data_IF_195351190551
#
_entry.id   IF_195351190551
#
_cell.length_a   1.000
_cell.length_b   1.000
_cell.length_c   1.000
_cell.angle_alpha   90.00
_cell.angle_beta   90.00
_cell.angle_gamma   90.00
#
_symmetry.space_group_name_H-M   'P 1'
#
loop_
_entity.id
_entity.type
_entity.pdbx_description
1 polymer ?
#
# COMPACT_ATOMS: atom_id res chain seq x y z
N UNK A 1 -25.33 27.39 0.92
CA UNK A 1 -23.85 27.00 0.76
C UNK A 1 -23.63 25.75 1.48
N UNK A 2 -23.34 24.75 1.08
CA UNK A 2 -23.16 23.07 1.73
C UNK A 2 -21.88 23.12 2.25
N UNK A 3 -22.00 23.72 3.89
CA UNK A 3 -20.31 23.14 4.45
C UNK A 3 -20.05 21.77 4.22
N UNK A 4 -19.27 20.89 3.70
CA UNK A 4 -19.29 19.57 3.62
C UNK A 4 -18.45 19.56 5.67
N UNK A 5 -18.97 18.77 5.88
CA UNK A 5 -18.00 18.27 7.37
C UNK A 5 -16.87 18.53 7.32
N UNK A 6 -15.96 18.74 7.95
CA UNK A 6 -14.74 18.83 8.55
C UNK A 6 -13.73 17.84 8.33
N UNK A 7 -14.53 16.80 8.40
CA UNK A 7 -13.91 15.27 8.14
C UNK A 7 -13.45 14.61 6.82
N UNK A 8 -14.83 15.35 5.37
CA UNK A 8 -15.05 15.59 4.60
C UNK A 8 -13.62 16.16 3.65
N UNK A 9 -13.96 17.16 4.39
CA UNK A 9 -12.04 18.37 3.59
C UNK A 9 -10.68 17.76 3.80
N UNK A 10 -10.63 16.93 5.14
CA UNK A 10 -9.69 16.41 5.76
C UNK A 10 -9.10 15.30 4.88
N UNK A 11 -10.52 14.21 4.32
CA UNK A 11 -10.07 13.07 3.84
C UNK A 11 -10.18 13.63 1.67
N UNK A 12 -10.70 14.33 1.64
CA UNK A 12 -10.86 15.03 0.27
C UNK A 12 -8.90 15.88 0.56
N UNK A 13 -8.54 16.19 1.39
CA UNK A 13 -6.89 16.69 1.05
C UNK A 13 -6.27 15.44 1.06
N UNK A 14 -6.25 14.53 1.60
CA UNK A 14 -5.52 13.09 1.34
C UNK A 14 -5.39 12.57 -0.09
N UNK A 15 -6.87 12.17 -0.46
CA UNK A 15 -7.11 12.30 -1.79
C UNK A 15 -6.08 12.58 -3.02
N UNK A 16 -6.51 14.04 -2.78
CA UNK A 16 -6.10 15.09 -3.78
C UNK A 16 -4.01 14.97 -3.60
N UNK A 17 -3.39 15.13 -2.30
CA UNK A 17 -2.31 14.26 -2.29
C UNK A 17 -1.73 13.50 -2.86
N UNK A 18 -2.26 12.54 -2.74
CA UNK A 18 -2.31 11.09 -3.37
C UNK A 18 -2.09 11.09 -5.25
N UNK A 19 -3.12 11.98 -5.45
CA UNK A 19 -3.20 12.47 -6.99
C UNK A 19 -2.10 12.73 -7.46
N UNK A 20 -1.75 13.84 -6.50
CA UNK A 20 -0.64 15.11 -7.06
C UNK A 20 0.57 13.96 -7.37
N UNK A 21 0.88 13.15 -6.19
CA UNK A 21 2.11 12.37 -6.26
C UNK A 21 2.26 11.30 -7.49
N UNK A 22 1.75 11.05 -8.33
CA UNK A 22 1.27 10.37 -9.14
C UNK A 22 1.57 11.45 -10.61
N UNK A 23 0.95 12.17 -11.09
CA UNK A 23 1.55 13.39 -11.90
C UNK A 23 2.78 14.28 -11.61
N UNK A 24 3.44 14.94 -10.73
CA UNK A 24 4.61 15.03 -10.52
C UNK A 24 4.88 15.68 -9.54
N UNK A 25 6.70 15.16 -9.21
CA UNK A 25 7.11 15.41 -8.24
C UNK A 25 6.75 16.78 -7.27
N UNK A 26 6.18 16.90 -6.13
CA UNK A 26 5.63 17.73 -5.63
C UNK A 26 6.40 18.08 -4.58
N UNK A 27 6.85 19.77 -4.52
CA UNK A 27 7.77 20.18 -3.22
C UNK A 27 7.72 19.52 -2.02
N UNK A 28 8.13 19.36 -1.22
CA UNK A 28 7.75 18.66 0.55
C UNK A 28 7.07 19.64 1.24
N UNK A 29 5.55 19.48 1.68
CA UNK A 29 5.25 20.41 2.43
C UNK A 29 5.21 20.06 4.31
N UNK A 30 5.22 20.80 4.89
CA UNK A 30 5.91 21.14 6.27
C UNK A 30 5.06 21.10 7.11
N UNK A 31 4.39 19.13 6.95
CA UNK A 31 2.89 19.51 8.06
C UNK A 31 3.89 19.04 9.41
N UNK A 32 3.96 20.04 10.53
CA UNK A 32 4.44 20.08 12.08
C UNK A 32 2.92 18.62 12.38
N UNK A 33 4.07 17.36 12.74
CA UNK A 33 3.68 16.30 13.93
C UNK A 33 2.86 17.02 15.15
N UNK A 34 1.39 16.37 15.04
CA UNK A 34 0.88 15.91 15.98
C UNK A 34 0.72 14.41 16.57
N UNK A 35 0.93 14.34 17.33
CA UNK A 35 1.10 12.73 18.40
C UNK A 35 -0.42 11.61 18.32
N UNK A 36 -0.58 10.68 17.81
CA UNK A 36 -1.54 9.65 18.20
C UNK A 36 -2.92 9.75 17.49
N UNK A 37 -3.10 10.33 16.50
CA UNK A 37 -4.13 10.72 15.38
C UNK A 37 -4.00 9.66 14.09
N UNK A 38 -5.23 8.85 13.68
CA UNK A 38 -5.34 8.49 11.86
C UNK A 38 -4.59 8.94 11.47
N UNK A 39 -4.82 10.87 11.30
CA UNK A 39 -4.22 11.76 10.78
C UNK A 39 -3.24 11.60 10.20
N UNK A 40 -1.98 11.83 11.54
CA UNK A 40 -0.83 11.95 11.50
C UNK A 40 -0.23 10.66 11.21
N UNK A 41 -1.02 9.55 11.15
CA UNK A 41 -0.23 8.05 10.09
C UNK A 41 -0.59 8.36 8.98
N UNK A 42 -1.37 8.99 8.40
CA UNK A 42 -2.05 9.32 6.93
C UNK A 42 -1.15 10.27 6.22
N UNK A 43 -0.63 11.19 7.57
CA UNK A 43 0.31 12.16 6.58
C UNK A 43 1.61 12.23 6.93
N UNK A 44 1.87 10.81 7.80
CA UNK A 44 3.64 10.58 7.39
C UNK A 44 3.41 9.47 6.55
N UNK A 45 2.57 8.45 6.05
CA UNK A 45 2.82 7.61 4.73
C UNK A 45 2.58 8.68 3.51
N UNK A 46 1.94 9.59 3.59
CA UNK A 46 1.80 10.47 2.37
C UNK A 46 3.23 11.77 2.31
N UNK A 47 4.18 11.67 3.54
CA UNK A 47 4.97 12.52 3.40
C UNK A 47 6.58 11.41 2.46
N UNK A 48 6.26 10.09 3.05
CA UNK A 48 6.87 8.90 2.57
C UNK A 48 6.52 8.94 0.62
N UNK A 49 5.71 8.87 0.55
CA UNK A 49 5.11 8.61 -0.36
C UNK A 49 5.78 10.21 -1.98
N UNK A 50 5.57 11.46 -1.31
CA UNK A 50 5.93 12.66 -1.93
C UNK A 50 7.17 12.80 -1.86
N UNK A 51 8.06 12.11 -1.18
CA UNK A 51 9.36 12.02 -1.22
C UNK A 51 9.93 10.50 -1.98
N UNK A 52 9.50 9.95 -2.18
CA UNK A 52 9.62 8.50 -3.21
C UNK A 52 10.32 7.56 -2.06
N UNK A 53 10.25 7.86 -0.81
CA UNK A 53 10.52 6.78 -0.06
C UNK A 53 9.67 5.71 -0.08
N UNK A 54 9.13 5.19 -0.75
CA UNK A 54 8.42 4.06 -0.46
C UNK A 54 8.57 2.84 0.23
N UNK A 55 9.82 2.83 0.52
CA UNK A 55 10.30 1.25 1.13
C UNK A 55 10.27 1.79 2.57
N UNK A 56 10.27 2.83 3.00
CA UNK A 56 9.44 3.23 4.41
C UNK A 56 8.30 3.43 4.69
N UNK A 57 7.53 3.85 3.97
CA UNK A 57 6.15 3.52 3.51
C UNK A 57 5.61 2.27 4.07
N UNK A 58 6.17 1.41 3.24
CA UNK A 58 5.79 -0.22 3.30
C UNK A 58 5.82 -1.07 4.85
N UNK A 59 7.18 -0.44 5.11
CA UNK A 59 8.01 -0.85 6.19
C UNK A 59 7.28 -0.30 7.43
N UNK A 60 6.68 1.09 7.60
CA UNK A 60 6.15 1.64 8.81
C UNK A 60 4.86 1.05 9.88
N UNK A 61 5.18 1.98 10.88
CA UNK A 61 4.22 1.01 12.12
C UNK A 61 2.34 0.85 10.97
N UNK A 62 2.14 2.14 10.16
CA UNK A 62 0.75 1.87 9.86
C UNK A 62 0.50 0.40 9.29
N UNK A 63 1.82 0.15 8.10
CA UNK A 63 1.90 -1.46 7.48
C UNK A 63 1.52 -2.26 8.15
N UNK A 64 2.71 -2.19 9.51
CA UNK A 64 2.70 -3.17 10.42
C UNK A 64 1.46 -3.77 11.74
N UNK A 65 0.78 -2.34 11.58
CA UNK A 65 -0.49 -2.09 12.29
C UNK A 65 -1.79 -2.83 11.39
N UNK A 66 -1.66 -2.56 10.20
CA UNK A 66 -2.72 -2.84 9.42
C UNK A 66 -2.61 -4.39 8.97
N UNK A 67 -1.50 -4.90 8.80
CA UNK A 67 -0.99 -6.29 8.27
C UNK A 67 -0.88 -7.34 9.21
N UNK A 68 -0.12 -6.98 10.14
CA UNK A 68 -0.06 -7.48 11.73
C UNK A 68 0.74 -9.07 11.52
N UNK A 69 1.72 -9.45 10.28
CA UNK A 69 2.26 -10.45 10.14
C UNK A 69 3.36 -11.00 11.41
N UNK A 70 3.12 -10.54 12.37
CA UNK A 70 4.07 -10.90 13.05
C UNK A 70 4.46 -12.30 13.00
N UNK A 71 5.84 -12.68 12.87
CA UNK A 71 6.62 -13.93 12.39
C UNK A 71 5.70 -15.12 11.76
N UNK A 72 6.31 -15.78 10.94
CA UNK A 72 6.26 -16.99 10.56
C UNK A 72 7.28 -17.86 9.69
N UNK A 73 7.61 -18.70 9.87
CA UNK A 73 8.43 -19.65 8.80
C UNK A 73 8.15 -19.81 7.38
N UNK A 74 9.26 -20.08 6.29
CA UNK A 74 8.67 -20.41 5.25
C UNK A 74 7.37 -20.76 4.71
N UNK A 75 6.91 -20.56 4.25
CA UNK A 75 5.67 -21.08 3.94
C UNK A 75 5.53 -21.69 2.42
N UNK A 76 4.88 -22.53 2.15
CA UNK A 76 4.56 -23.24 1.12
C UNK A 76 4.29 -22.45 -0.18
N UNK A 77 4.45 -22.83 -1.43
CA UNK A 77 3.62 -22.20 -2.44
C UNK A 77 2.50 -21.80 -2.89
N UNK A 78 1.57 -22.97 -2.58
CA UNK A 78 0.22 -23.22 -2.31
C UNK A 78 -0.20 -22.27 -1.11
N UNK A 79 0.49 -22.25 0.02
CA UNK A 79 0.06 -20.22 0.86
C UNK A 79 0.36 -19.20 0.29
N UNK A 80 1.08 -19.11 -0.76
CA UNK A 80 0.88 -17.73 -1.59
C UNK A 80 -0.50 -16.61 -1.80
N UNK A 81 -1.69 -17.27 -2.34
CA UNK A 81 -2.95 -17.06 -2.89
C UNK A 81 -3.40 -17.05 -1.37
N UNK A 82 -3.29 -18.28 -0.15
CA UNK A 82 -4.14 -18.12 1.06
C UNK A 82 -3.27 -16.85 1.60
N UNK A 83 -2.08 -16.24 1.40
CA UNK A 83 -1.38 -15.01 2.25
C UNK A 83 -1.77 -14.12 1.62
N UNK A 84 -2.20 -13.85 0.26
CA UNK A 84 -2.15 -12.78 -0.48
C UNK A 84 -3.62 -12.14 -0.30
N UNK A 85 -4.84 -13.62 -0.02
CA UNK A 85 -6.27 -13.42 0.57
C UNK A 85 -6.41 -13.07 2.17
N UNK A 86 -5.37 -13.90 2.81
CA UNK A 86 -5.16 -12.86 4.62
C UNK A 86 -4.73 -11.41 4.37
N UNK A 87 -3.70 -10.89 3.46
CA UNK A 87 -3.49 -9.92 3.28
C UNK A 87 -4.65 -8.87 3.29
N UNK A 88 -5.59 -9.43 2.08
CA UNK A 88 -6.69 -8.51 1.94
C UNK A 88 -7.83 -8.45 3.39
N UNK A 89 -7.81 -9.55 3.67
CA UNK A 89 -8.80 -9.95 4.51
C UNK A 89 -8.56 -9.10 6.27
N UNK A 90 -7.25 -9.00 6.59
CA UNK A 90 -6.91 -8.83 7.53
C UNK A 90 -6.52 -6.70 7.10
N UNK A 91 -6.63 -6.31 5.75
CA UNK A 91 -7.07 -5.14 5.55
C UNK A 91 -8.32 -4.76 5.56
N UNK A 92 -9.46 -5.63 5.46
CA UNK A 92 -10.74 -5.35 5.87
C UNK A 92 -11.00 -5.29 6.93
N UNK A 93 -10.36 -6.15 8.31
CA UNK A 93 -10.61 -6.49 9.19
C UNK A 93 -10.68 -4.89 10.25
N UNK A 94 -8.90 -4.65 9.73
CA UNK A 94 -8.75 -3.25 10.35
C UNK A 94 -9.68 -2.17 10.01
N UNK A 95 -10.53 -2.07 8.53
CA UNK A 95 -11.22 -0.96 8.70
C UNK A 95 -12.52 -1.20 9.06
N UNK A 96 -13.36 -2.66 9.28
CA UNK A 96 -13.96 -2.78 9.70
C UNK A 96 -14.16 -2.64 11.18
N UNK A 97 -13.02 -2.63 11.97
CA UNK A 97 -13.34 -2.40 13.21
C UNK A 97 -13.16 -1.15 13.75
N UNK A 98 -13.91 -0.16 12.91
CA UNK A 98 -13.92 1.02 12.64
C UNK A 98 -15.44 1.40 12.39
N UNK A 99 -16.37 0.43 12.07
CA UNK A 99 -17.86 0.61 11.61
C UNK A 99 -18.28 1.74 12.50
N UNK A 100 -18.50 1.34 13.82
CA UNK A 100 -19.11 2.03 14.75
C UNK A 100 -18.70 4.10 14.69
N UNK A 101 -17.56 4.32 13.17
CA UNK A 101 -16.82 5.31 13.60
C UNK A 101 -16.74 5.25 12.07
N UNK A 102 -18.02 6.39 10.76
CA UNK A 102 -17.76 6.11 9.90
C UNK A 102 -16.61 7.59 8.97
N UNK A 103 -15.68 8.36 10.45
CA UNK A 103 -15.04 9.10 9.90
C UNK A 103 -14.08 8.30 10.23
N UNK A 104 -13.67 7.43 11.06
CA UNK A 104 -12.15 6.90 11.49
C UNK A 104 -12.32 5.68 10.17
N UNK A 105 -13.30 4.86 10.04
CA UNK A 105 -13.40 4.04 9.16
C UNK A 105 -12.73 4.71 7.96
N UNK A 106 -13.11 5.54 6.96
CA UNK A 106 -12.34 6.75 6.26
C UNK A 106 -11.12 6.88 6.26
N UNK A 107 -10.54 7.46 7.15
CA UNK A 107 -9.32 7.54 7.90
C UNK A 107 -8.49 5.78 7.66
N UNK A 108 -9.10 4.88 8.21
CA UNK A 108 -8.33 3.50 7.75
C UNK A 108 -7.99 2.89 6.52
N UNK A 109 -9.24 3.41 5.72
CA UNK A 109 -9.50 2.96 4.28
C UNK A 109 -8.63 4.14 3.65
N UNK A 110 -8.37 5.26 3.89
CA UNK A 110 -7.26 6.24 3.06
C UNK A 110 -5.51 5.58 4.03
N UNK A 111 -5.90 4.54 5.15
CA UNK A 111 -4.46 4.30 5.33
C UNK A 111 -3.65 3.07 4.30
N UNK A 112 -4.97 2.26 4.06
CA UNK A 112 -4.84 1.37 3.19
C UNK A 112 -4.61 1.26 1.55
N UNK A 113 -5.34 2.49 1.17
CA UNK A 113 -4.89 3.23 -0.10
C UNK A 113 -3.59 3.62 -0.20
N UNK A 114 -2.87 4.21 0.75
CA UNK A 114 -1.36 4.99 0.91
C UNK A 114 -0.42 3.64 1.04
N UNK A 115 -0.81 2.84 1.39
CA UNK A 115 0.18 1.39 1.36
C UNK A 115 0.02 0.92 0.08
N UNK A 116 -1.11 0.73 -0.24
CA UNK A 116 -1.59 -0.08 -1.73
C UNK A 116 -0.96 1.19 -2.73
N UNK A 117 -0.92 2.42 -3.20
CA UNK A 117 -0.31 3.54 -3.68
C UNK A 117 1.23 3.16 -3.97
N UNK A 118 1.78 3.03 -2.04
CA UNK A 118 2.95 3.01 -2.28
C UNK A 118 4.01 1.58 -2.84
N UNK A 119 2.77 0.60 -2.55
CA UNK A 119 3.20 -0.44 -3.56
C UNK A 119 3.46 -0.16 -4.93
N UNK A 120 2.35 0.33 -5.48
CA UNK A 120 2.84 0.92 -7.02
C UNK A 120 3.68 1.40 -7.12
N UNK A 121 3.73 2.62 -6.75
CA UNK A 121 4.93 3.68 -6.96
C UNK A 121 5.91 3.00 -6.82
N UNK A 122 6.33 2.18 -5.61
CA UNK A 122 7.74 1.31 -5.65
C UNK A 122 7.93 0.20 -6.56
N UNK A 123 7.09 -0.28 -7.19
CA UNK A 123 7.15 -1.06 -8.02
C UNK A 123 7.27 -0.30 -9.66
N UNK A 124 6.46 0.74 -9.76
CA UNK A 124 6.90 1.44 -10.82
C UNK A 124 8.43 2.08 -10.98
N UNK A 125 8.90 2.66 -9.58
CA UNK A 125 10.17 3.65 -9.94
C UNK A 125 11.33 1.72 -10.03
N UNK A 126 11.38 1.11 -9.33
CA UNK A 126 12.38 -0.07 -9.64
C UNK A 126 12.56 -0.56 -10.94
N UNK A 127 11.50 -0.81 -11.41
CA UNK A 127 11.42 -1.39 -12.86
C UNK A 127 10.99 -0.32 -14.00
N UNK A 128 10.83 0.47 -13.74
CA UNK A 128 10.45 1.76 -15.27
C UNK A 128 11.87 3.48 -14.83
N UNK A 129 12.22 3.03 -13.85
CA UNK A 129 12.79 4.77 -13.15
C UNK A 129 14.53 4.48 -12.72
N UNK A 130 14.57 2.91 -12.83
CA UNK A 130 15.78 2.57 -11.79
C UNK A 130 15.95 2.15 -10.79
N UNK A 131 16.85 1.86 -9.86
CA UNK A 131 16.61 1.36 -8.45
C UNK A 131 16.61 2.23 -7.40
N UNK A 132 16.01 1.82 -6.87
CA UNK A 132 15.58 2.77 -5.43
C UNK A 132 17.38 3.09 -4.70
N UNK A 133 17.38 4.35 -4.67
CA UNK A 133 18.84 4.71 -4.25
C UNK A 133 19.87 4.08 -3.12
N UNK A 134 19.16 3.94 -2.36
CA UNK A 134 19.12 2.97 -0.99
C UNK A 134 18.30 1.97 -0.73
N UNK A 135 17.91 1.31 -0.98
CA UNK A 135 17.14 0.03 -0.56
C UNK A 135 16.65 -0.88 -1.38
N UNK A 136 16.38 -2.33 -1.51
CA UNK A 136 15.83 -2.78 -2.32
C UNK A 136 14.15 -2.61 -1.85
N UNK A 137 13.25 -2.90 -2.64
CA UNK A 137 11.71 -3.40 -2.42
C UNK A 137 11.28 -3.92 -1.11
N UNK A 138 10.80 -4.08 -0.50
CA UNK A 138 10.35 -5.34 0.92
C UNK A 138 9.44 -6.05 0.10
N UNK A 139 10.05 -7.06 0.06
CA UNK A 139 9.22 -8.62 -0.55
C UNK A 139 7.90 -8.57 -0.06
N UNK A 140 7.12 -8.14 -0.30
CA UNK A 140 5.29 -7.89 0.29
C UNK A 140 5.01 -9.29 0.40
N UNK A 141 3.75 -9.51 1.33
CA UNK A 141 3.79 -8.71 2.47
C UNK A 141 4.18 -9.46 3.80
N UNK A 142 5.52 -8.54 3.74
CA UNK A 142 6.93 -8.99 4.55
C UNK A 142 7.31 -9.92 4.00
N UNK A 143 8.93 -9.38 4.27
CA UNK A 143 10.12 -10.55 4.54
C UNK A 143 10.25 -12.23 4.42
N UNK A 144 9.42 -12.10 3.73
CA UNK A 144 9.05 -13.66 3.28
C UNK A 144 10.93 -13.75 2.01
N UNK A 145 11.46 -14.75 2.21
CA UNK A 145 12.40 -15.11 1.51
C UNK A 145 11.53 -15.09 0.35
N UNK A 146 12.36 -14.53 -0.56
CA UNK A 146 11.40 -14.50 -1.85
C UNK A 146 11.92 -15.98 -2.68
N UNK A 147 11.42 -16.76 -2.93
CA UNK A 147 11.92 -17.61 -3.89
C UNK A 147 11.19 -17.24 -5.22
N UNK A 148 12.49 -17.72 -6.25
CA UNK A 148 12.24 -17.69 -7.38
C UNK A 148 10.38 -17.73 -7.91
N UNK A 149 10.10 -18.72 -7.19
CA UNK A 149 8.34 -19.28 -7.29
C UNK A 149 7.35 -18.48 -6.45
N UNK A 150 8.08 -17.57 -6.06
CA UNK A 150 6.61 -16.66 -5.36
C UNK A 150 7.07 -15.47 -6.42
N UNK A 151 7.59 -14.85 -7.36
CA UNK A 151 7.73 -14.43 -8.55
C UNK A 151 7.20 -14.92 -9.85
N UNK A 152 7.33 -15.75 -9.80
CA UNK A 152 6.99 -17.29 -11.14
C UNK A 152 5.32 -17.01 -10.82
N UNK A 153 5.22 -17.17 -9.15
CA UNK A 153 3.37 -17.27 -8.95
C UNK A 153 3.26 -15.95 -9.17
N UNK A 154 3.43 -14.80 -9.00
CA UNK A 154 3.03 -13.44 -9.09
C UNK A 154 2.63 -13.11 -10.58
N UNK A 155 3.63 -13.51 -11.34
CA UNK A 155 3.54 -13.59 -13.13
C UNK A 155 2.53 -14.13 -13.64
N UNK A 156 2.22 -15.58 -12.77
CA UNK A 156 1.24 -16.52 -13.71
C UNK A 156 -0.19 -15.97 -13.11
N UNK A 157 -0.58 -15.24 -12.07
CA UNK A 157 -1.84 -14.52 -11.62
C UNK A 157 -1.66 -13.16 -12.79
N UNK A 158 -0.92 -12.59 -12.87
CA UNK A 158 -0.77 -11.22 -13.96
C UNK A 158 -1.34 -11.90 -15.04
N UNK A 159 -0.41 -12.39 -15.82
CA UNK A 159 -0.58 -13.46 -17.04
C UNK A 159 -2.48 -13.61 -16.84
N UNK A 160 -2.66 -14.78 -16.23
CA UNK A 160 -4.13 -15.32 -15.66
C UNK A 160 -5.23 -14.39 -15.91
N UNK A 161 -5.01 -13.32 -15.54
CA UNK A 161 -5.77 -11.85 -15.09
C UNK A 161 -5.82 -11.27 -16.97
N UNK A 162 -4.85 -11.24 -17.34
CA UNK A 162 -4.90 -11.28 -19.15
C UNK A 162 -3.89 -10.10 -19.14
N UNK A 163 -3.43 -9.64 -18.67
CA UNK A 163 -2.11 -8.61 -18.21
C UNK A 163 -1.10 -9.19 -19.18
N UNK A 164 -0.13 -8.93 -20.36
CA UNK A 164 0.96 -9.38 -21.21
C UNK A 164 2.07 -8.46 -20.42
N UNK A 165 2.64 -9.15 -19.93
CA UNK A 165 3.66 -9.02 -19.37
C UNK A 165 4.92 -8.91 -19.81
N UNK A 166 4.65 -8.01 -20.83
CA UNK A 166 6.42 -7.94 -21.77
C UNK A 166 7.85 -6.86 -21.29
N UNK A 167 8.32 -7.80 -20.39
CA UNK A 167 9.73 -7.41 -19.93
C UNK A 167 10.08 -8.12 -18.70
N UNK A 168 11.08 -7.98 -18.61
CA UNK A 168 12.08 -8.76 -17.39
C UNK A 168 11.48 -7.95 -15.98
N UNK A 169 10.10 -8.03 -15.31
CA UNK A 169 9.47 -6.82 -14.02
C UNK A 169 10.16 -8.05 -12.92
N UNK A 170 10.55 -7.30 -11.72
CA UNK A 170 10.80 -7.90 -10.67
C UNK A 170 9.91 -7.49 -9.52
N UNK A 171 9.88 -7.98 -8.26
CA UNK A 171 9.33 -7.19 -7.28
C UNK A 171 7.30 -7.45 -7.53
N UNK A 172 7.13 -8.50 -8.37
CA UNK A 172 5.51 -8.77 -8.71
C UNK A 172 4.50 -8.92 -7.79
N UNK A 173 5.32 -9.48 -7.05
CA UNK A 173 4.97 -9.77 -5.26
C UNK A 173 4.26 -8.40 -5.11
N UNK A 174 4.81 -7.27 -4.55
CA UNK A 174 4.65 -5.81 -4.58
C UNK A 174 3.32 -5.54 -5.25
N UNK A 175 3.53 -5.61 -6.70
CA UNK A 175 2.39 -5.65 -7.71
C UNK A 175 1.19 -6.29 -7.35
N UNK A 176 0.77 -7.67 -7.08
CA UNK A 176 -0.37 -8.34 -7.00
C UNK A 176 -0.84 -8.02 -5.31
N UNK A 177 -0.04 -7.50 -4.42
CA UNK A 177 0.02 -7.09 -3.42
C UNK A 177 -1.24 -5.46 -3.57
N UNK A 178 -0.58 -5.01 -4.32
CA UNK A 178 -1.40 -3.42 -4.77
C UNK A 178 -2.65 -3.86 -5.43
N UNK A 179 -2.96 -4.62 -6.47
CA UNK A 179 -3.91 -4.78 -7.34
C UNK A 179 -5.29 -5.47 -6.24
N UNK A 180 -4.45 -6.67 -5.47
CA UNK A 180 -5.82 -7.31 -4.58
C UNK A 180 -6.30 -6.54 -3.32
N UNK A 181 -5.25 -4.78 -3.33
CA UNK A 181 -6.07 -3.94 -1.79
C UNK A 181 -6.91 -3.06 -3.10
N UNK A 182 -6.26 -2.63 -4.02
CA UNK A 182 -7.12 -1.74 -4.47
C UNK A 182 -8.22 -1.61 -5.66
N UNK A 183 -8.64 -3.57 -5.59
CA UNK A 183 -9.69 -4.04 -6.49
C UNK A 183 -10.66 -4.84 -5.18
N UNK A 184 -10.19 -4.82 -3.80
CA UNK A 184 -10.87 -4.93 -2.40
C UNK A 184 -11.65 -3.60 -2.34
N UNK A 185 -11.04 -2.90 -2.26
CA UNK A 185 -11.30 -1.17 -1.75
C UNK A 185 -12.30 -0.56 -2.79
N UNK A 186 -12.58 -1.52 -4.14
CA UNK A 186 -13.09 -0.65 -5.50
C UNK A 186 -14.30 -1.55 -5.24
N UNK A 187 -14.57 -2.81 -4.72
CA UNK A 187 -15.59 -3.13 -4.24
C UNK A 187 -16.63 -3.38 -3.19
N UNK A 188 -15.76 -2.60 -2.48
CA UNK A 188 -16.79 -2.33 -0.98
C UNK A 188 -17.25 -1.28 -1.15
#
# INVERSE_FOLDING_TARGET
>A
MCTLAPDIVAVRGYELRLIRCTLSPSPPSDSRHERESLDGLINNLLNYIERGSYVEALTSEPSSTVFQFGGHESLPLDAADRIYSELVHRAESFIADAASNAAEQRRRAVIVMCIAVAAFLGFTQANFTGPLKEAELPKCPLSLDSSDEWENWARNQLMSAGSDLLGKFSNLQVLVSCIRLTTWLSSS
#
